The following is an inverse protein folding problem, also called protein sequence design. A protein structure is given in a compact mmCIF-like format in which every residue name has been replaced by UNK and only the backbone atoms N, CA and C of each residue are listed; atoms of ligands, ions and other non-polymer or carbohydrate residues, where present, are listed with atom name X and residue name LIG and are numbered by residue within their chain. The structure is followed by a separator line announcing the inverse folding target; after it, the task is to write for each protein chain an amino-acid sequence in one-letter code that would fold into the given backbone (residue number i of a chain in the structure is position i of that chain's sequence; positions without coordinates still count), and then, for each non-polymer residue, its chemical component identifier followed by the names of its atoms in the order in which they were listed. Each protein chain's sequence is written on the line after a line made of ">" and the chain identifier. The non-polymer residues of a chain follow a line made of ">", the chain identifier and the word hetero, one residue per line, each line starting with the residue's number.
data_IF_550993735732
#
_entry.id   IF_550993735732
#
_cell.length_a   1.000
_cell.length_b   1.000
_cell.length_c   1.000
_cell.angle_alpha   90.00
_cell.angle_beta   90.00
_cell.angle_gamma   90.00
#
_symmetry.space_group_name_H-M   'P 1'
#
loop_
_entity.id
_entity.type
_entity.pdbx_description
1 polymer ?
#
# COMPACT_ATOMS: atom_id res chain seq x y z
N UNK A 1 20.72 0.29 11.82
CA UNK A 1 19.32 1.24 11.71
C UNK A 1 17.82 0.56 10.85
N UNK A 2 16.90 0.08 11.79
CA UNK A 2 15.51 -0.77 11.67
C UNK A 2 14.50 -0.08 10.62
N UNK A 3 13.50 -0.54 10.19
CA UNK A 3 12.59 0.01 9.31
C UNK A 3 11.64 1.39 10.51
N UNK A 4 11.47 1.19 11.47
CA UNK A 4 11.07 2.09 12.24
C UNK A 4 11.26 3.22 12.69
N UNK A 5 13.13 3.22 12.56
CA UNK A 5 13.85 4.01 12.74
C UNK A 5 14.39 5.01 11.80
N UNK A 6 13.88 4.00 10.95
CA UNK A 6 13.93 4.60 9.49
C UNK A 6 12.67 6.00 8.93
N UNK A 7 11.80 5.32 9.31
CA UNK A 7 10.18 6.32 9.49
C UNK A 7 10.41 7.21 10.41
N UNK A 8 10.70 6.82 11.81
CA UNK A 8 10.65 7.81 12.38
C UNK A 8 11.89 9.29 11.93
N UNK A 9 13.22 8.87 11.38
CA UNK A 9 14.36 9.94 11.20
C UNK A 9 13.40 10.62 10.09
N UNK A 10 12.69 10.13 8.61
CA UNK A 10 12.22 10.68 7.70
C UNK A 10 10.35 11.35 7.76
N UNK A 11 10.17 11.61 9.65
CA UNK A 11 9.29 11.92 9.24
C UNK A 11 7.72 11.55 8.76
N UNK A 12 7.94 10.17 9.05
CA UNK A 12 7.19 9.04 8.02
C UNK A 12 5.93 8.71 9.15
N UNK A 13 6.55 8.49 10.17
CA UNK A 13 5.71 7.92 11.21
C UNK A 13 4.73 9.06 12.25
N UNK A 14 3.56 8.80 12.17
CA UNK A 14 2.62 9.38 12.97
C UNK A 14 1.88 8.85 13.69
N UNK A 15 1.48 7.56 13.89
CA UNK A 15 1.13 7.03 15.03
C UNK A 15 1.72 5.34 14.77
N UNK A 16 1.86 5.04 16.29
CA UNK A 16 1.79 3.27 16.03
C UNK A 16 1.16 2.78 17.14
N UNK A 17 0.99 1.91 17.09
CA UNK A 17 0.22 0.68 18.29
C UNK A 17 1.75 0.37 19.16
N UNK A 18 1.20 -0.10 20.48
CA UNK A 18 2.40 -0.48 21.35
C UNK A 18 3.45 -1.49 20.75
N UNK A 19 4.34 -1.68 21.33
CA UNK A 19 5.71 -2.89 20.68
C UNK A 19 5.88 -2.70 19.03
N UNK A 20 5.46 -2.13 17.96
CA UNK A 20 5.79 -1.79 17.02
C UNK A 20 7.45 -1.88 16.68
N UNK A 21 7.86 -1.19 17.34
CA UNK A 21 9.57 -0.59 16.95
C UNK A 21 10.43 -2.18 17.57
N UNK A 22 9.85 -2.99 18.89
CA UNK A 22 10.63 -3.98 19.06
C UNK A 22 10.02 -5.03 18.10
N UNK A 23 9.09 -5.23 17.81
CA UNK A 23 8.82 -5.89 16.31
C UNK A 23 9.36 -5.95 15.04
N UNK A 24 9.41 -4.59 14.34
CA UNK A 24 10.34 -4.42 13.37
C UNK A 24 11.70 -4.82 13.71
N UNK A 25 12.01 -4.32 14.97
CA UNK A 25 13.68 -4.93 15.10
C UNK A 25 14.26 -6.25 14.94
N UNK A 26 13.11 -7.26 15.34
CA UNK A 26 13.85 -8.53 15.76
C UNK A 26 12.80 -9.67 14.86
N UNK A 27 12.15 -9.01 13.75
CA UNK A 27 11.14 -10.06 13.09
C UNK A 27 11.27 -9.53 11.30
N UNK A 28 10.65 -10.52 10.68
CA UNK A 28 10.60 -10.21 9.06
C UNK A 28 8.95 -10.61 8.72
N UNK A 29 7.89 -9.11 9.06
CA UNK A 29 6.82 -9.22 9.23
C UNK A 29 6.26 -9.08 7.92
N UNK A 30 5.19 -9.41 7.78
CA UNK A 30 4.62 -8.89 6.41
C UNK A 30 3.12 -7.84 6.76
N UNK A 31 3.24 -6.79 5.81
CA UNK A 31 2.48 -5.90 5.91
C UNK A 31 1.95 -5.01 4.80
N UNK A 32 0.49 -4.78 4.81
CA UNK A 32 -0.02 -4.00 3.66
C UNK A 32 -0.73 -2.86 3.73
N UNK A 33 -1.48 -2.60 2.80
CA UNK A 33 -1.39 -0.98 2.08
C UNK A 33 -2.41 -1.30 1.45
N UNK A 34 -3.92 -0.48 1.92
CA UNK A 34 -4.67 -0.70 1.24
C UNK A 34 -4.57 0.47 0.03
N UNK A 35 -4.95 0.28 -1.12
CA UNK A 35 -5.60 1.30 -2.53
C UNK A 35 -6.78 1.16 -3.27
N UNK A 36 -7.34 2.35 -3.14
CA UNK A 36 -8.33 1.88 -3.66
C UNK A 36 -8.44 2.41 -5.31
N UNK A 37 -8.85 1.19 -6.32
CA UNK A 37 -9.07 1.39 -7.93
C UNK A 37 -10.08 2.71 -8.27
N UNK A 38 -10.13 3.92 -7.61
CA UNK A 38 -11.24 5.24 -8.18
C UNK A 38 -10.73 5.42 -9.07
N UNK A 39 -9.58 5.03 -9.97
CA UNK A 39 -8.95 5.78 -10.95
C UNK A 39 -7.83 4.82 -11.58
N UNK A 40 -7.48 4.90 -12.91
CA UNK A 40 -6.52 3.97 -13.83
C UNK A 40 -5.19 4.59 -13.27
N UNK A 41 -4.48 5.79 -12.18
CA UNK A 41 -3.42 5.97 -11.87
C UNK A 41 -3.20 6.46 -10.53
N UNK A 42 -3.04 5.61 -9.56
CA UNK A 42 -2.22 6.85 -8.46
C UNK A 42 -1.33 8.31 -8.72
N UNK A 43 -1.78 8.54 -8.04
CA UNK A 43 -1.27 10.29 -8.05
C UNK A 43 -0.47 10.80 -6.69
N UNK A 44 0.33 11.70 -6.73
CA UNK A 44 1.31 11.81 -6.00
C UNK A 44 0.78 12.11 -4.23
N UNK A 45 -0.77 12.07 -4.12
CA UNK A 45 -1.18 12.06 -2.82
C UNK A 45 -0.84 9.88 -2.23
N UNK A 46 -0.93 9.17 -3.20
CA UNK A 46 -0.69 7.86 -2.82
C UNK A 46 0.85 7.60 -2.66
N UNK A 47 1.68 8.76 -2.92
CA UNK A 47 3.18 8.14 -3.23
C UNK A 47 3.64 7.79 -1.65
N UNK A 48 3.44 8.41 -0.68
CA UNK A 48 4.09 8.77 0.79
C UNK A 48 3.88 7.04 1.63
N UNK A 49 2.59 6.37 0.72
CA UNK A 49 2.04 4.98 1.40
C UNK A 49 3.19 3.85 0.22
N UNK A 50 3.31 4.58 -0.72
CA UNK A 50 4.19 3.75 -2.21
C UNK A 50 5.38 3.04 -1.16
N UNK A 51 5.82 4.81 -1.19
CA UNK A 51 7.48 4.76 -0.29
C UNK A 51 7.36 3.75 1.15
N UNK A 52 6.42 4.05 1.50
CA UNK A 52 5.93 3.21 2.90
C UNK A 52 6.27 1.33 2.66
N UNK A 53 5.76 1.01 1.77
CA UNK A 53 5.66 -0.72 1.00
C UNK A 53 7.39 -0.67 0.93
N UNK A 54 8.05 0.06 0.03
CA UNK A 54 9.27 0.01 -0.61
C UNK A 54 10.44 0.31 0.45
N UNK A 55 10.07 0.83 1.57
CA UNK A 55 11.27 1.06 2.58
C UNK A 55 11.33 -0.46 3.28
N UNK A 56 9.54 -0.94 3.69
CA UNK A 56 9.27 -2.14 4.20
C UNK A 56 9.99 -3.24 3.81
N UNK A 57 10.08 -2.95 2.00
CA UNK A 57 10.69 -4.32 0.94
C UNK A 57 12.03 -4.28 1.28
N UNK A 58 12.83 -2.88 1.46
CA UNK A 58 14.02 -3.10 1.26
C UNK A 58 14.88 -3.31 2.80
N UNK A 59 13.67 -3.21 3.52
CA UNK A 59 14.71 -3.90 5.23
C UNK A 59 13.92 -5.09 5.51
N UNK A 60 13.82 -5.72 4.16
CA UNK A 60 13.51 -7.40 4.28
C UNK A 60 12.24 -7.65 4.68
N UNK A 61 11.00 -6.91 4.84
CA UNK A 61 9.45 -7.37 4.75
C UNK A 61 9.11 -7.69 3.62
N UNK A 62 8.18 -8.35 4.02
CA UNK A 62 7.44 -8.41 2.74
C UNK A 62 5.97 -7.64 2.51
N UNK A 63 6.30 -6.42 1.60
CA UNK A 63 4.84 -5.83 1.17
C UNK A 63 3.73 -6.66 0.96
N UNK A 64 2.15 -5.94 0.78
CA UNK A 64 1.26 -6.86 0.17
C UNK A 64 0.50 -5.00 -0.21
N UNK A 65 0.56 -4.58 -1.24
CA UNK A 65 -0.71 -4.11 -1.82
C UNK A 65 -2.10 -4.02 -1.78
N UNK A 66 -2.93 -3.76 -0.97
CA UNK A 66 -4.61 -4.55 -1.23
C UNK A 66 -5.45 -3.41 -2.28
N UNK A 67 -5.56 -4.01 -3.08
CA UNK A 67 -6.25 -3.66 -4.16
C UNK A 67 -7.64 -3.73 -3.36
N UNK A 68 -8.28 -2.60 -3.46
CA UNK A 68 -10.06 -1.81 -2.97
C UNK A 68 -11.06 -2.43 -3.75
N UNK A 69 -10.99 -3.76 -4.56
CA UNK A 69 -11.70 -3.97 -5.66
C UNK A 69 -13.31 -4.29 -5.28
N UNK A 70 -13.51 -4.87 -3.35
CA UNK A 70 -14.88 -4.71 -3.07
C UNK A 70 -14.90 -3.87 -2.20
N UNK A 71 -14.02 -2.66 -1.82
CA UNK A 71 -14.00 -1.25 -0.62
C UNK A 71 -14.22 -0.13 -1.75
N UNK A 72 -13.92 -0.51 -3.20
CA UNK A 72 -14.22 0.72 -4.37
C UNK A 72 -15.67 0.88 -4.63
N UNK A 73 -16.48 -0.41 -4.21
CA UNK A 73 -17.94 -0.72 -4.85
C UNK A 73 -18.68 0.20 -3.75
N UNK A 74 -18.03 0.35 -2.69
CA UNK A 74 -19.40 0.48 -1.30
C UNK A 74 -18.66 1.82 -1.50
N UNK A 75 -17.27 2.60 -1.64
CA UNK A 75 -16.90 3.72 -1.30
C UNK A 75 -16.55 4.38 -0.01
N UNK A 76 -15.84 4.80 0.49
CA UNK A 76 -14.81 5.44 1.38
C UNK A 76 -15.72 6.57 1.40
N UNK A 77 -16.96 7.19 2.75
CA UNK A 77 -17.67 8.53 2.69
C UNK A 77 -16.38 9.00 3.64
N UNK A 78 -14.90 8.80 4.25
CA UNK A 78 -14.00 9.86 4.71
C UNK A 78 -13.54 11.11 3.08
N UNK A 79 -14.76 12.51 3.94
CA UNK A 79 -14.26 13.44 3.39
C UNK A 79 -15.13 14.03 2.42
N UNK A 80 -16.00 13.32 1.59
CA UNK A 80 -16.19 13.81 0.62
C UNK A 80 -18.19 13.50 0.35
N UNK A 81 -18.07 15.03 -0.08
CA UNK A 81 -19.36 16.10 -0.11
C UNK A 81 -20.42 15.02 -1.15
N UNK A 82 -20.43 14.42 -1.76
CA UNK A 82 -21.60 14.12 -3.30
C UNK A 82 -20.95 12.26 -3.06
N UNK A 83 -22.29 11.59 -3.57
CA UNK A 83 -21.75 10.01 -3.56
C UNK A 83 -21.07 9.46 -4.80
N UNK A 84 -20.03 8.87 -4.55
CA UNK A 84 -19.34 8.40 -5.82
C UNK A 84 -19.60 7.45 -6.83
N UNK A 85 -19.84 8.05 -8.02
CA UNK A 85 -20.20 7.07 -8.86
C UNK A 85 -19.53 5.30 -8.38
N UNK A 86 -20.30 4.71 -8.71
CA UNK A 86 -20.34 3.13 -8.62
C UNK A 86 -19.24 2.86 -9.61
N UNK A 87 -18.24 2.58 -9.80
CA UNK A 87 -17.51 1.84 -10.71
C UNK A 87 -17.68 0.48 -11.36
N UNK A 88 -17.75 0.03 -12.99
CA UNK A 88 -18.41 -1.18 -13.05
C UNK A 88 -17.05 -1.88 -12.73
N UNK A 89 -16.80 -3.44 -12.89
CA UNK A 89 -16.29 -4.43 -12.17
C UNK A 89 -14.91 -4.40 -13.57
N UNK A 90 -15.40 -4.32 -14.86
CA UNK A 90 -14.42 -3.88 -15.95
C UNK A 90 -13.41 -2.74 -15.60
N UNK A 91 -13.87 -1.89 -15.08
CA UNK A 91 -13.25 -0.60 -15.19
C UNK A 91 -12.56 -0.76 -13.67
N UNK A 92 -12.86 -1.08 -12.48
CA UNK A 92 -12.14 -1.62 -11.43
C UNK A 92 -10.70 -2.13 -11.89
N UNK A 93 -11.08 -3.86 -12.73
CA UNK A 93 -9.79 -4.34 -13.10
C UNK A 93 -9.02 -3.40 -14.04
N UNK A 94 -9.50 -2.60 -14.68
CA UNK A 94 -8.65 -1.81 -16.16
C UNK A 94 -7.88 -1.37 -14.93
N UNK A 95 -8.42 -0.60 -13.60
CA UNK A 95 -7.89 0.37 -13.19
C UNK A 95 -6.83 0.24 -12.26
N UNK A 96 -6.69 -1.65 -11.51
CA UNK A 96 -6.27 -2.03 -11.19
C UNK A 96 -4.72 -2.81 -12.11
N UNK A 97 -5.09 -2.52 -13.03
CA UNK A 97 -3.65 -2.84 -14.13
C UNK A 97 -3.05 -1.65 -14.02
N UNK A 98 -3.41 -0.52 -14.34
CA UNK A 98 -2.54 0.82 -14.18
C UNK A 98 -1.97 0.95 -13.00
N UNK A 99 -3.11 0.63 -11.86
CA UNK A 99 -2.19 0.87 -10.67
C UNK A 99 -0.92 0.27 -10.59
N UNK A 100 -0.89 -1.33 -10.80
CA UNK A 100 0.34 -2.46 -10.62
C UNK A 100 1.38 -2.07 -11.28
N UNK A 101 1.06 -1.75 -12.59
CA UNK A 101 2.27 -1.34 -13.60
C UNK A 101 2.79 -0.27 -12.46
N UNK A 102 2.34 0.93 -11.94
CA UNK A 102 2.61 1.79 -11.24
C UNK A 102 3.58 1.13 -9.97
N UNK A 103 3.33 0.00 -9.38
CA UNK A 103 3.85 -0.31 -8.15
C UNK A 103 4.82 -1.24 -8.80
N UNK A 104 5.24 -1.29 -10.14
CA UNK A 104 5.88 -2.50 -10.33
C UNK A 104 7.57 -1.56 -10.13
N UNK A 105 7.46 -0.22 -10.05
CA UNK A 105 8.71 0.54 -10.67
C UNK A 105 9.06 0.81 -9.15
N UNK A 106 8.60 0.29 -7.95
CA UNK A 106 8.91 0.56 -6.40
C UNK A 106 9.08 -0.52 -5.93
N UNK A 107 7.93 -1.72 -5.99
CA UNK A 107 7.99 -2.97 -5.72
C UNK A 107 8.55 -4.20 -6.12
N UNK A 108 9.82 -4.60 -5.70
CA UNK A 108 10.03 -6.34 -6.34
C UNK A 108 9.38 -7.35 -5.95
N UNK A 109 8.67 -7.53 -7.36
CA UNK A 109 7.68 -8.92 -7.13
C UNK A 109 8.05 -10.13 -7.34
N UNK A 110 9.39 -10.36 -7.92
CA UNK A 110 10.49 -11.24 -8.14
C UNK A 110 11.21 -11.73 -6.68
N UNK A 111 11.68 -10.99 -5.97
CA UNK A 111 12.28 -10.96 -4.72
C UNK A 111 12.46 -11.95 -4.54
N UNK A 112 13.41 -13.03 -4.09
CA UNK A 112 13.83 -14.49 -3.82
C UNK A 112 12.96 -14.42 -2.06
N UNK A 113 13.38 -13.89 -1.21
CA UNK A 113 12.95 -14.02 -0.23
C UNK A 113 11.77 -13.28 0.63
N UNK A 114 11.43 -11.99 -0.03
CA UNK A 114 10.43 -10.87 0.44
C UNK A 114 9.71 -10.31 -0.90
N UNK A 115 9.27 -11.32 -1.46
CA UNK A 115 8.70 -10.72 -3.13
C UNK A 115 6.98 -9.83 -2.61
N UNK A 116 6.96 -9.05 -3.25
CA UNK A 116 5.83 -7.87 -3.13
C UNK A 116 4.59 -8.29 -3.68
N UNK A 117 3.25 -8.71 -3.44
CA UNK A 117 2.15 -9.43 -3.70
C UNK A 117 0.97 -7.77 -3.74
N UNK A 118 0.09 -7.99 -4.71
CA UNK A 118 -0.82 -6.89 -5.02
C UNK A 118 -1.99 -8.07 -4.32
N UNK A 119 -2.93 -7.82 -4.07
CA UNK A 119 -4.25 -8.64 -3.70
C UNK A 119 -5.79 -7.99 -3.82
N UNK A 120 -6.50 -8.26 -4.24
CA UNK A 120 -7.85 -7.75 -4.20
C UNK A 120 -8.70 -8.29 -3.42
N UNK A 121 -9.70 -7.40 -2.71
CA UNK A 121 -10.19 -7.88 -2.02
C UNK A 121 -11.63 -7.83 -1.99
#
# INVERSE_FOLDING_TARGET
>A
MNLYQEFQWRDMLYEATPDLREVLANEKLTAYIGFDPSAASLHVGSLLPVMGLARLQRFGHTPIAIAGGGTGLIGDPSGKTKERQLLTHEQVEANLEGIKEQLSRFLDFNATNNPARIVNN
#
